data_IF_267766660925
#
_entry.id   IF_267766660925
#
_cell.length_a   1.000
_cell.length_b   1.000
_cell.length_c   1.000
_cell.angle_alpha   90.00
_cell.angle_beta   90.00
_cell.angle_gamma   90.00
#
_symmetry.space_group_name_H-M   'P 1'
#
loop_
_entity.id
_entity.type
_entity.pdbx_description
1 polymer ?
#
# COMPACT_ATOMS: atom_id res chain seq x y z
N UNK A 1 9.38 -10.33 26.44
CA UNK A 1 8.28 -10.42 25.43
C UNK A 1 8.00 -9.65 24.02
N UNK A 2 8.46 -9.15 23.49
CA UNK A 2 9.75 -8.73 22.73
C UNK A 2 10.59 -9.19 21.59
N UNK A 3 11.51 -9.92 22.77
CA UNK A 3 12.66 -11.35 22.06
C UNK A 3 12.05 -12.73 21.85
N UNK A 4 10.34 -12.82 22.07
CA UNK A 4 10.12 -14.32 21.36
C UNK A 4 9.45 -13.91 19.83
N UNK A 5 9.19 -13.02 19.57
CA UNK A 5 8.83 -12.85 18.30
C UNK A 5 10.22 -12.38 17.10
N UNK A 6 11.19 -12.30 17.67
CA UNK A 6 12.64 -12.65 16.71
C UNK A 6 12.99 -13.56 16.14
N UNK A 7 12.36 -14.45 17.31
CA UNK A 7 12.78 -16.11 17.17
C UNK A 7 11.85 -17.08 16.42
N UNK A 8 11.35 -16.46 14.89
CA UNK A 8 10.37 -17.52 14.30
C UNK A 8 10.59 -16.70 13.18
N UNK A 9 11.52 -16.44 11.88
CA UNK A 9 11.48 -16.63 10.50
C UNK A 9 12.52 -15.77 9.75
N UNK A 10 13.66 -16.52 10.30
CA UNK A 10 14.47 -16.02 9.99
C UNK A 10 15.09 -17.15 8.72
N UNK A 11 14.23 -17.15 7.64
CA UNK A 11 14.04 -18.35 6.58
C UNK A 11 15.36 -17.82 5.61
N UNK A 12 16.56 -18.73 5.63
CA UNK A 12 17.33 -18.55 4.82
C UNK A 12 16.87 -18.42 3.60
N UNK A 13 16.45 -17.35 2.85
CA UNK A 13 16.13 -16.72 1.75
C UNK A 13 17.12 -17.53 0.55
N UNK A 14 18.36 -18.09 0.81
CA UNK A 14 19.17 -18.85 -0.14
C UNK A 14 18.92 -20.40 -0.31
N UNK A 15 18.51 -20.84 1.00
CA UNK A 15 17.59 -22.37 1.31
C UNK A 15 17.01 -22.31 0.36
N UNK A 16 15.59 -21.17 0.45
CA UNK A 16 14.29 -21.83 -0.19
C UNK A 16 14.94 -21.35 -1.93
N UNK A 17 15.69 -20.56 -2.67
CA UNK A 17 16.57 -20.36 -3.80
C UNK A 17 16.42 -21.50 -4.24
N UNK A 18 17.35 -22.41 -3.25
CA UNK A 18 18.01 -23.78 -4.09
C UNK A 18 16.38 -24.75 -3.87
N UNK A 19 15.97 -24.38 -3.13
CA UNK A 19 14.62 -25.67 -3.23
C UNK A 19 13.59 -25.11 -3.90
N UNK A 20 12.99 -24.35 -4.62
CA UNK A 20 12.50 -24.09 -5.72
C UNK A 20 12.90 -25.36 -6.47
N UNK A 21 11.48 -25.69 -7.02
CA UNK A 21 11.73 -26.89 -7.58
C UNK A 21 11.87 -26.66 -9.00
N UNK A 22 13.47 -26.87 -9.54
CA UNK A 22 14.19 -26.55 -10.53
C UNK A 22 13.20 -27.61 -11.74
N UNK A 23 12.54 -28.29 -11.44
CA UNK A 23 11.22 -29.09 -12.26
C UNK A 23 10.55 -28.28 -12.67
N UNK A 24 9.94 -27.22 -12.55
CA UNK A 24 8.44 -26.46 -13.52
C UNK A 24 8.93 -25.44 -14.24
N UNK A 25 10.57 -25.64 -14.31
CA UNK A 25 11.18 -24.92 -15.74
C UNK A 25 11.44 -25.50 -16.65
N UNK A 26 11.09 -24.71 -17.78
CA UNK A 26 11.29 -25.53 -19.10
C UNK A 26 12.02 -24.02 -19.98
N UNK A 27 12.72 -24.65 -21.12
CA UNK A 27 13.66 -23.47 -21.70
C UNK A 27 12.69 -23.44 -22.72
N UNK A 28 13.03 -21.79 -23.23
CA UNK A 28 11.93 -21.41 -24.27
C UNK A 28 12.20 -22.12 -26.12
N UNK A 29 13.13 -22.46 -25.58
CA UNK A 29 13.55 -23.54 -27.13
C UNK A 29 12.42 -24.83 -27.12
N UNK A 30 12.22 -25.09 -25.60
CA UNK A 30 11.67 -26.32 -25.50
C UNK A 30 9.88 -26.18 -25.48
N UNK A 31 9.90 -24.67 -25.61
CA UNK A 31 8.13 -24.42 -25.81
C UNK A 31 7.59 -24.74 -27.34
N UNK A 32 8.71 -24.08 -28.40
CA UNK A 32 8.26 -24.09 -29.35
C UNK A 32 8.21 -25.88 -30.05
N UNK A 33 9.27 -26.02 -29.58
CA UNK A 33 9.87 -27.82 -30.41
C UNK A 33 9.51 -28.72 -29.53
N UNK A 34 9.30 -29.07 -28.57
CA UNK A 34 8.75 -29.88 -27.86
C UNK A 34 7.37 -29.87 -26.90
N UNK A 35 7.20 -30.82 -26.55
CA UNK A 35 6.00 -30.66 -25.99
C UNK A 35 6.15 -31.29 -24.30
N UNK A 36 7.63 -31.24 -24.06
CA UNK A 36 7.44 -31.22 -22.48
C UNK A 36 7.01 -30.51 -21.65
N UNK A 37 6.72 -29.17 -22.01
CA UNK A 37 5.73 -28.48 -20.84
C UNK A 37 4.38 -29.24 -21.17
N UNK A 38 3.81 -30.23 -21.78
CA UNK A 38 2.12 -30.35 -21.30
C UNK A 38 2.42 -31.60 -20.04
N UNK A 39 3.24 -32.79 -19.79
CA UNK A 39 3.27 -33.33 -18.20
C UNK A 39 3.55 -32.13 -17.32
N UNK A 40 4.34 -31.40 -17.79
CA UNK A 40 4.79 -30.24 -16.82
C UNK A 40 3.44 -29.24 -15.76
N UNK A 41 2.89 -28.91 -16.83
CA UNK A 41 1.41 -27.91 -16.50
C UNK A 41 0.39 -29.00 -15.88
N UNK A 42 0.52 -30.09 -16.29
CA UNK A 42 -0.57 -31.00 -15.59
C UNK A 42 -0.25 -31.62 -14.33
N UNK A 43 1.55 -31.56 -13.95
CA UNK A 43 1.69 -31.77 -12.69
C UNK A 43 1.83 -30.21 -11.97
N UNK A 44 2.39 -28.86 -12.36
CA UNK A 44 2.52 -28.02 -11.87
C UNK A 44 1.26 -27.27 -12.26
N UNK A 45 0.87 -25.95 -11.54
CA UNK A 45 -0.46 -25.31 -11.42
C UNK A 45 0.06 -24.18 -12.68
N UNK A 46 1.57 -23.83 -12.29
CA UNK A 46 2.69 -22.69 -13.30
C UNK A 46 3.79 -23.72 -13.58
N UNK A 47 4.22 -23.28 -14.47
CA UNK A 47 5.77 -23.57 -15.02
C UNK A 47 6.28 -22.13 -15.69
N UNK A 48 7.34 -21.78 -15.53
CA UNK A 48 8.27 -21.21 -15.54
C UNK A 48 8.90 -21.16 -17.14
N UNK A 49 8.96 -20.24 -17.87
CA UNK A 49 10.15 -19.91 -19.50
C UNK A 49 10.96 -18.96 -19.34
N UNK A 50 11.84 -19.98 -19.60
CA UNK A 50 13.50 -19.40 -19.36
C UNK A 50 14.12 -19.76 -20.40
N UNK A 51 15.04 -18.50 -20.57
CA UNK A 51 15.80 -17.86 -21.44
C UNK A 51 17.55 -17.99 -20.43
N UNK A 52 18.36 -19.02 -20.94
CA UNK A 52 19.35 -19.08 -20.31
C UNK A 52 19.09 -19.17 -18.29
N UNK A 53 19.08 -17.90 -17.51
CA UNK A 53 19.16 -17.88 -16.22
C UNK A 53 17.87 -17.50 -15.89
N UNK A 54 17.26 -16.08 -17.08
CA UNK A 54 15.95 -15.57 -16.64
C UNK A 54 14.84 -15.98 -17.18
N UNK A 55 13.55 -15.39 -15.40
CA UNK A 55 12.22 -16.13 -16.44
C UNK A 55 11.46 -15.24 -17.15
N UNK A 56 11.41 -15.75 -18.49
CA UNK A 56 10.86 -14.21 -19.57
C UNK A 56 9.13 -14.85 -19.55
N UNK A 57 9.17 -15.78 -19.01
CA UNK A 57 7.13 -16.04 -19.69
C UNK A 57 6.77 -17.10 -18.07
N UNK A 58 5.48 -17.18 -17.82
CA UNK A 58 4.84 -17.89 -16.99
C UNK A 58 3.54 -18.82 -18.23
N UNK A 59 4.03 -19.94 -18.12
CA UNK A 59 2.13 -20.97 -18.28
C UNK A 59 1.71 -21.19 -17.46
N UNK A 60 0.65 -20.87 -17.32
CA UNK A 60 -0.38 -21.39 -16.22
C UNK A 60 -1.74 -22.04 -16.93
N UNK A 61 -2.19 -23.18 -15.65
CA UNK A 61 -3.13 -23.77 -16.08
C UNK A 61 -4.70 -22.67 -15.94
N UNK A 62 -5.27 -22.71 -17.18
CA UNK A 62 -6.56 -22.05 -17.59
C UNK A 62 -7.29 -21.64 -16.60
N UNK A 63 -7.58 -22.90 -15.25
CA UNK A 63 -8.14 -22.88 -14.13
C UNK A 63 -7.63 -22.38 -13.37
N UNK A 64 -6.55 -21.57 -13.40
CA UNK A 64 -5.88 -20.53 -12.27
C UNK A 64 -6.30 -19.31 -12.81
N UNK A 65 -6.22 -18.79 -14.06
CA UNK A 65 -6.66 -17.34 -14.71
C UNK A 65 -8.23 -17.01 -14.11
N UNK A 66 -9.15 -17.34 -13.60
CA UNK A 66 -10.63 -16.95 -13.08
C UNK A 66 -10.19 -16.20 -11.40
N UNK A 67 -9.59 -17.19 -10.62
CA UNK A 67 -8.86 -17.15 -9.41
C UNK A 67 -7.88 -15.93 -9.33
N UNK A 68 -6.87 -15.77 -10.27
CA UNK A 68 -5.86 -15.00 -10.26
C UNK A 68 -6.69 -13.40 -10.51
N UNK A 69 -7.69 -13.49 -11.21
CA UNK A 69 -8.48 -12.51 -11.87
C UNK A 69 -9.14 -12.11 -10.57
N UNK A 70 -9.65 -12.74 -9.84
CA UNK A 70 -10.37 -12.30 -8.48
C UNK A 70 -9.86 -11.62 -7.64
N UNK A 71 -8.26 -12.36 -7.29
CA UNK A 71 -7.18 -11.85 -6.55
C UNK A 71 -6.51 -10.71 -6.99
N UNK A 72 -6.15 -10.27 -7.95
CA UNK A 72 -5.42 -9.38 -8.46
C UNK A 72 -6.84 -7.57 -8.29
N UNK A 73 -8.42 -8.44 -8.24
CA UNK A 73 -9.17 -7.29 -8.04
C UNK A 73 -9.25 -6.94 -6.84
N UNK A 74 -9.22 -7.83 -5.86
CA UNK A 74 -9.49 -7.57 -4.36
C UNK A 74 -8.19 -6.81 -3.91
N UNK A 75 -7.16 -7.22 -4.67
CA UNK A 75 -5.97 -6.63 -3.84
C UNK A 75 -6.06 -4.87 -4.79
N UNK A 76 -6.52 -4.81 -5.63
CA UNK A 76 -6.80 -3.50 -6.23
C UNK A 76 -7.29 -2.81 -5.53
N UNK A 77 -9.02 -3.28 -5.01
CA UNK A 77 -9.46 -2.48 -4.07
C UNK A 77 -8.87 -2.10 -2.72
N UNK A 78 -8.11 -3.00 -2.19
CA UNK A 78 -7.69 -2.93 -0.70
C UNK A 78 -6.64 -1.89 -1.18
N UNK A 79 -6.07 -1.97 -2.35
CA UNK A 79 -5.13 -0.83 -2.49
C UNK A 79 -5.63 0.80 -2.33
N UNK A 80 -6.75 0.84 -3.06
CA UNK A 80 -7.81 1.85 -3.45
C UNK A 80 -8.42 2.40 -2.08
N UNK A 81 -9.12 1.76 -1.20
CA UNK A 81 -9.15 1.89 0.08
C UNK A 81 -8.04 2.37 0.70
N UNK A 82 -6.70 1.58 0.88
CA UNK A 82 -5.46 2.08 1.33
C UNK A 82 -5.38 3.19 1.44
N UNK A 83 -5.02 3.72 0.07
CA UNK A 83 -4.68 5.13 -0.66
C UNK A 83 -5.59 6.49 -0.21
N UNK A 84 -7.12 5.65 -0.50
CA UNK A 84 -7.89 6.89 0.56
C UNK A 84 -7.45 7.20 1.86
N UNK A 85 -7.94 5.95 2.74
CA UNK A 85 -7.70 6.11 3.81
C UNK A 85 -6.05 6.88 4.34
N UNK A 86 -5.46 7.07 3.68
CA UNK A 86 -3.83 7.34 3.73
C UNK A 86 -3.71 8.94 3.64
N UNK A 87 -5.03 9.15 2.33
CA UNK A 87 -5.20 10.81 1.92
C UNK A 87 -5.94 11.50 2.95
N UNK A 88 -6.42 10.98 3.66
CA UNK A 88 -7.41 11.43 4.81
C UNK A 88 -6.83 11.65 6.04
N UNK A 89 -6.32 10.66 6.22
CA UNK A 89 -5.11 10.46 7.52
C UNK A 89 -4.00 11.85 7.13
N UNK A 90 -3.43 11.98 5.93
CA UNK A 90 -3.02 13.52 5.76
C UNK A 90 -3.51 14.38 6.06
N UNK A 91 -4.75 14.65 5.52
CA UNK A 91 -5.74 15.67 5.94
C UNK A 91 -6.08 16.13 7.14
N UNK A 92 -6.48 14.96 7.78
CA UNK A 92 -6.74 15.17 9.55
C UNK A 92 -5.41 15.34 10.72
N UNK A 93 -4.31 15.31 9.60
CA UNK A 93 -3.05 15.40 10.21
C UNK A 93 -2.74 16.87 9.91
N UNK A 94 -2.45 17.47 8.63
CA UNK A 94 -2.67 19.01 8.27
C UNK A 94 -3.82 19.38 9.13
N UNK A 95 -4.84 19.70 9.48
CA UNK A 95 -6.28 19.76 9.83
C UNK A 95 -5.69 20.22 11.39
N UNK A 96 -5.17 19.11 12.00
CA UNK A 96 -4.23 19.00 13.26
C UNK A 96 -3.53 19.82 13.83
N UNK A 97 -1.92 19.83 12.65
CA UNK A 97 -1.61 20.97 13.14
C UNK A 97 -2.24 22.06 12.88
N UNK A 98 -2.97 22.72 12.00
CA UNK A 98 -3.36 23.95 11.63
C UNK A 98 -4.08 24.32 12.79
N UNK A 99 -4.76 23.20 13.86
CA UNK A 99 -5.51 23.97 14.90
C UNK A 99 -4.56 23.75 16.02
N UNK A 100 -3.46 23.31 16.13
CA UNK A 100 -2.59 23.38 17.10
C UNK A 100 -1.49 24.70 16.74
N UNK A 101 -1.23 25.28 15.58
CA UNK A 101 -0.62 26.58 15.40
C UNK A 101 -2.15 27.38 15.73
N UNK A 102 -3.35 27.57 15.36
CA UNK A 102 -4.17 28.67 15.63
C UNK A 102 -4.23 28.65 17.38
N UNK A 103 -3.96 27.62 17.81
CA UNK A 103 -4.31 27.82 19.67
C UNK A 103 -3.36 28.56 20.16
N UNK A 104 -3.64 29.85 21.07
CA UNK A 104 -3.06 30.62 21.41
C UNK A 104 -2.02 30.00 22.76
N UNK A 105 -0.96 30.21 22.51
CA UNK A 105 0.61 29.26 23.21
C UNK A 105 0.72 29.55 24.80
N UNK A 106 -0.15 30.71 25.23
CA UNK A 106 -0.22 31.17 26.08
C UNK A 106 -1.63 31.93 26.74
N UNK A 107 -2.02 32.35 27.97
CA UNK A 107 -2.91 33.42 28.51
C UNK A 107 -2.83 34.28 27.93
N UNK A 108 -1.86 34.77 27.99
CA UNK A 108 -1.30 36.72 27.88
C UNK A 108 -1.99 36.87 26.38
N UNK A 109 -1.34 35.69 24.98
CA UNK A 109 -2.27 35.70 24.05
C UNK A 109 -3.37 35.62 24.04
N UNK A 110 -3.99 34.52 24.22
CA UNK A 110 -5.62 34.30 24.85
C UNK A 110 -5.84 35.75 24.86
N UNK A 111 -6.00 36.43 26.10
CA UNK A 111 -5.87 37.68 26.57
C UNK A 111 -6.35 38.76 25.31
N UNK A 112 -5.08 39.08 24.80
CA UNK A 112 -4.64 39.58 23.69
C UNK A 112 -5.55 39.72 22.65
N UNK A 113 -5.97 38.34 22.14
CA UNK A 113 -6.97 38.27 20.82
C UNK A 113 -8.16 38.50 21.24
N UNK A 114 -8.79 38.09 22.93
CA UNK A 114 -10.09 38.16 23.21
C UNK A 114 -10.33 39.78 23.21
N UNK A 115 -9.26 40.55 23.63
CA UNK A 115 -9.58 41.90 23.72
C UNK A 115 -9.74 42.41 22.07
N UNK A 116 -8.75 42.14 21.57
CA UNK A 116 -9.29 42.44 19.37
C UNK A 116 -10.17 42.28 19.06
N UNK A 117 -10.80 40.97 19.72
CA UNK A 117 -11.94 40.19 18.73
C UNK A 117 -13.44 41.14 19.67
N UNK A 118 -13.27 41.94 21.24
CA UNK A 118 -13.79 42.66 21.46
C UNK A 118 -13.88 43.93 20.83
N UNK A 119 -13.11 44.67 20.53
CA UNK A 119 -12.62 45.96 20.11
C UNK A 119 -13.71 45.63 18.25
N UNK A 120 -12.84 44.45 17.68
CA UNK A 120 -13.77 44.22 16.41
C UNK A 120 -15.46 44.47 16.64
N UNK A 121 -16.12 43.58 17.53
CA UNK A 121 -17.31 43.91 17.75
C UNK A 121 -17.91 44.84 18.37
N UNK A 122 -16.85 45.60 18.96
CA UNK A 122 -17.61 47.11 19.29
C UNK A 122 -17.90 47.91 18.55
N UNK A 123 -16.71 47.65 17.29
CA UNK A 123 -16.48 48.99 16.27
C UNK A 123 -17.86 48.48 14.59
N UNK A 124 -18.07 47.11 15.16
CA UNK A 124 -19.36 46.74 14.00
C UNK A 124 -21.03 47.11 14.47
N UNK A 125 -20.12 47.14 16.32
CA UNK A 125 -21.67 48.12 17.01
C UNK A 125 -22.04 49.45 16.57
N UNK A 126 -20.72 49.57 16.54
CA UNK A 126 -20.59 51.35 16.35
C UNK A 126 -20.66 52.49 15.25
N UNK A 127 -20.71 51.09 14.22
CA UNK A 127 -21.41 51.27 12.72
C UNK A 127 -22.64 51.53 12.76
N UNK A 128 -23.28 49.93 13.53
CA UNK A 128 -24.99 50.25 12.96
C UNK A 128 -25.68 51.33 14.21
N UNK A 129 -24.57 51.92 14.43
CA UNK A 129 -25.36 53.11 15.44
C UNK A 129 -25.40 54.36 14.79
N UNK A 130 -25.28 54.91 13.66
CA UNK A 130 -24.92 55.81 12.68
C UNK A 130 -25.35 55.74 11.34
N UNK A 131 -26.28 54.88 11.03
CA UNK A 131 -27.35 54.89 10.01
C UNK A 131 -28.70 54.79 10.69
#
# INVERSE_FOLDING_TARGET
>A
MIELLEKKTNIDITELKEELPKGNRISISNLRNTKKWLPLIEQFYTVEVISGEDTVAQLNRPELIPSLLQEINSLHEQYEELLRENEKLKMDHLYAQRVKEMEPKSGTELSTKAIDALDELMEMRGSDLDD
#
